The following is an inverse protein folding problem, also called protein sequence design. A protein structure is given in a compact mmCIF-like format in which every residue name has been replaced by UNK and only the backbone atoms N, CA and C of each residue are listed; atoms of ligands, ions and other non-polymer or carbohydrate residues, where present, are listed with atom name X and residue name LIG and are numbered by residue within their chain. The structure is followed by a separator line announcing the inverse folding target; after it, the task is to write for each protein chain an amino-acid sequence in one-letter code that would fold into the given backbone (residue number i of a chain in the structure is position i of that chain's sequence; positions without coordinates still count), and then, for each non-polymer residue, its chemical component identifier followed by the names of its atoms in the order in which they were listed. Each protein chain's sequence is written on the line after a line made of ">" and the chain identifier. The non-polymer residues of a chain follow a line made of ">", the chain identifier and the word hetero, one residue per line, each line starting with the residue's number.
data_IF_153505370074
#
_entry.id   IF_153505370074
#
_cell.length_a   1.000
_cell.length_b   1.000
_cell.length_c   1.000
_cell.angle_alpha   90.00
_cell.angle_beta   90.00
_cell.angle_gamma   90.00
#
_symmetry.space_group_name_H-M   'P 1'
#
loop_
_entity.id
_entity.type
_entity.pdbx_description
1 polymer ?
#
# COMPACT_ATOMS: atom_id res chain seq x y z
N UNK A 1 17.20 -9.14 2.15
CA UNK A 1 17.46 -9.42 0.17
C UNK A 1 17.03 -8.06 -0.23
N UNK A 2 17.88 -7.93 -1.48
CA UNK A 2 17.61 -6.65 -2.20
C UNK A 2 16.41 -6.44 -2.82
N UNK A 3 15.21 -5.85 -2.55
CA UNK A 3 14.29 -5.21 -2.75
C UNK A 3 14.54 -5.21 -4.34
N UNK A 4 13.90 -5.84 -5.17
CA UNK A 4 13.92 -5.99 -6.68
C UNK A 4 13.36 -4.71 -7.46
N UNK A 5 13.82 -4.24 -8.34
CA UNK A 5 13.11 -3.22 -8.58
C UNK A 5 11.26 -3.06 -8.99
N UNK A 6 11.23 -4.83 -9.22
CA UNK A 6 10.20 -4.90 -9.59
C UNK A 6 8.93 -4.95 -8.49
N UNK A 7 9.39 -4.91 -7.57
CA UNK A 7 8.75 -4.97 -6.10
C UNK A 7 8.74 -3.90 -5.66
N UNK A 8 9.59 -2.78 -5.70
CA UNK A 8 9.33 -1.17 -5.19
C UNK A 8 7.85 -1.13 -6.44
N UNK A 9 8.22 -1.60 -7.89
CA UNK A 9 7.27 -0.75 -8.54
C UNK A 9 5.39 -1.52 -8.05
N UNK A 10 5.36 -2.59 -7.77
CA UNK A 10 4.41 -3.57 -7.01
C UNK A 10 3.80 -2.75 -5.88
N UNK A 11 4.93 -2.34 -5.10
CA UNK A 11 4.61 -1.82 -3.34
C UNK A 11 4.15 0.01 -3.97
N UNK A 12 4.46 0.85 -4.85
CA UNK A 12 3.96 1.63 -5.31
C UNK A 12 2.02 1.72 -6.23
N UNK A 13 1.88 0.57 -7.03
CA UNK A 13 1.00 0.23 -7.21
C UNK A 13 -0.34 -0.03 -6.24
N UNK A 14 0.81 -0.47 -5.21
CA UNK A 14 -0.29 -1.12 -4.41
C UNK A 14 -0.84 -0.09 -3.28
N UNK A 15 0.12 1.19 -3.15
CA UNK A 15 0.11 2.37 -2.69
C UNK A 15 -1.15 3.49 -3.11
N UNK A 16 -0.88 3.48 -3.96
CA UNK A 16 -1.80 4.09 -5.22
C UNK A 16 -3.26 3.64 -5.28
N UNK A 17 -3.30 2.19 -5.50
CA UNK A 17 -4.85 1.16 -4.90
C UNK A 17 -5.16 2.15 -3.77
N UNK A 18 -4.31 1.73 -2.59
CA UNK A 18 -4.86 2.22 -1.48
C UNK A 18 -5.15 3.41 -1.16
N UNK A 19 -4.87 5.13 -2.27
CA UNK A 19 -5.42 5.92 -2.19
C UNK A 19 -6.74 5.96 -2.85
N UNK A 20 -7.12 5.19 -3.78
CA UNK A 20 -8.24 4.94 -4.28
C UNK A 20 -9.40 4.55 -3.78
N UNK A 21 -9.21 3.56 -2.43
CA UNK A 21 -10.11 2.83 -1.96
C UNK A 21 -11.37 3.38 -2.08
N UNK A 22 -11.38 4.67 -1.54
CA UNK A 22 -12.43 5.30 -1.03
C UNK A 22 -13.01 6.19 -2.26
N UNK A 23 -12.66 6.16 -3.41
CA UNK A 23 -13.50 6.14 -4.60
C UNK A 23 -12.86 7.44 -5.38
N UNK A 24 -11.72 8.19 -4.63
CA UNK A 24 -11.25 9.85 -5.06
C UNK A 24 -9.92 9.65 -4.15
N UNK A 25 -8.88 10.20 -5.31
CA UNK A 25 -7.47 10.39 -3.98
C UNK A 25 -7.55 12.07 -3.86
N UNK A 26 -6.99 12.35 -2.63
CA UNK A 26 -7.27 13.96 -2.62
C UNK A 26 -5.70 14.58 -2.98
N UNK A 27 -5.91 15.97 -3.89
CA UNK A 27 -4.43 16.68 -3.96
C UNK A 27 -3.40 16.52 -3.18
N UNK A 28 -2.82 16.53 -1.76
CA UNK A 28 -2.00 15.92 -1.16
C UNK A 28 -1.22 15.01 -1.43
N UNK A 29 -2.77 13.69 -1.38
CA UNK A 29 -2.40 11.81 -1.24
C UNK A 29 -1.54 12.19 -2.58
N UNK A 30 -2.20 12.83 -4.00
CA UNK A 30 -1.68 12.51 -5.37
C UNK A 30 -0.25 13.42 -5.22
N UNK A 31 0.03 14.12 -4.69
CA UNK A 31 1.22 15.46 -5.00
C UNK A 31 2.46 13.98 -4.06
N UNK A 32 1.85 13.21 -2.85
CA UNK A 32 3.07 12.76 -2.25
C UNK A 32 2.94 11.36 -3.09
N UNK A 33 2.11 10.64 -3.81
CA UNK A 33 2.43 9.45 -4.77
C UNK A 33 3.20 9.54 -5.73
N UNK A 34 3.47 10.69 -5.95
CA UNK A 34 4.19 11.92 -7.45
C UNK A 34 5.31 11.69 -6.68
N UNK A 35 5.94 12.43 -5.70
CA UNK A 35 7.24 12.27 -4.75
C UNK A 35 7.69 10.84 -4.94
N UNK A 36 7.16 10.10 -3.81
CA UNK A 36 7.70 8.86 -3.93
C UNK A 36 7.95 7.72 -5.03
N UNK A 37 6.95 7.97 -6.16
CA UNK A 37 7.38 7.23 -7.64
C UNK A 37 8.36 8.03 -8.26
N UNK A 38 8.92 9.27 -7.94
CA UNK A 38 9.80 10.06 -8.49
C UNK A 38 10.72 9.77 -7.41
N UNK A 39 11.34 9.37 -6.09
CA UNK A 39 11.97 9.07 -5.35
C UNK A 39 12.87 7.79 -5.57
N UNK A 40 11.36 7.00 -5.73
CA UNK A 40 12.22 5.31 -6.29
C UNK A 40 12.06 4.70 -7.72
N UNK A 41 12.26 6.14 -8.54
CA UNK A 41 12.88 5.77 -9.88
C UNK A 41 11.66 5.41 -11.03
N UNK A 42 10.19 5.15 -10.28
CA UNK A 42 9.09 4.08 -11.14
C UNK A 42 8.31 5.59 -11.69
N UNK A 43 8.33 6.97 -11.68
CA UNK A 43 7.39 7.95 -12.03
C UNK A 43 7.23 7.86 -13.63
N UNK A 44 8.80 7.38 -14.36
CA UNK A 44 8.50 7.19 -15.83
C UNK A 44 7.86 5.90 -15.88
N UNK A 45 7.55 4.41 -15.07
CA UNK A 45 7.23 3.94 -15.71
C UNK A 45 5.66 3.70 -16.19
N UNK A 46 5.69 3.01 -17.48
CA UNK A 46 4.56 2.79 -18.22
C UNK A 46 3.04 2.36 -17.70
N UNK A 47 3.09 1.87 -16.31
CA UNK A 47 1.89 1.00 -15.89
C UNK A 47 1.90 1.97 -14.89
N UNK A 48 2.90 2.53 -13.77
CA UNK A 48 2.68 3.32 -12.87
C UNK A 48 1.96 4.80 -13.47
N UNK A 49 2.58 5.43 -14.50
CA UNK A 49 2.65 6.70 -15.06
C UNK A 49 1.17 6.78 -15.16
N UNK A 50 -0.19 5.98 -15.83
CA UNK A 50 -1.32 6.17 -15.71
C UNK A 50 -2.29 6.52 -14.58
N UNK A 51 -1.79 5.33 -13.77
CA UNK A 51 -2.51 5.71 -12.24
C UNK A 51 -2.12 6.92 -11.81
N UNK A 52 -0.87 7.27 -11.73
CA UNK A 52 -0.24 8.99 -10.89
C UNK A 52 -1.08 9.95 -11.58
N UNK A 53 -1.50 9.67 -12.26
CA UNK A 53 -1.88 11.20 -13.34
C UNK A 53 -3.36 10.94 -13.38
N UNK A 54 -4.05 10.03 -12.68
CA UNK A 54 -5.54 9.53 -12.83
C UNK A 54 -6.40 9.70 -14.30
N UNK A 55 -5.42 8.95 -14.84
CA UNK A 55 -5.72 8.56 -16.07
C UNK A 55 -6.59 7.49 -16.13
N UNK A 56 -6.54 6.88 -15.21
CA UNK A 56 -7.37 5.55 -15.33
C UNK A 56 -7.78 5.48 -13.48
N UNK A 57 -9.14 5.16 -13.19
CA UNK A 57 -9.55 5.20 -12.02
C UNK A 57 -9.05 3.57 -11.69
N UNK A 58 -8.92 3.36 -10.68
CA UNK A 58 -8.53 2.25 -9.97
C UNK A 58 -9.27 1.50 -9.59
N UNK A 59 -10.00 0.37 -9.88
CA UNK A 59 -11.11 -0.63 -9.17
C UNK A 59 -10.71 -1.28 -7.83
N UNK A 60 -11.51 -1.18 -6.67
CA UNK A 60 -11.04 -2.08 -5.71
C UNK A 60 -10.76 -3.31 -5.89
N UNK A 61 -10.79 -4.14 -6.94
CA UNK A 61 -11.13 -5.40 -7.70
C UNK A 61 -9.59 -5.22 -8.10
N UNK A 62 -9.00 -4.17 -8.54
CA UNK A 62 -7.25 -4.47 -8.86
C UNK A 62 -6.44 -4.00 -8.21
N UNK A 63 -6.93 -3.34 -7.25
CA UNK A 63 -5.93 -3.16 -5.84
C UNK A 63 -6.11 -4.83 -5.17
N UNK A 64 -6.93 -5.82 -5.07
CA UNK A 64 -7.09 -6.91 -4.29
C UNK A 64 -6.14 -7.60 -5.06
N UNK A 65 -6.20 -7.46 -7.04
CA UNK A 65 -5.61 -8.34 -7.69
C UNK A 65 -3.58 -8.13 -7.24
N UNK A 66 -3.49 -6.67 -7.09
CA UNK A 66 -2.29 -6.48 -6.74
C UNK A 66 -1.45 -6.99 -5.99
N UNK A 67 -2.44 -7.37 -4.77
CA UNK A 67 -2.42 -7.28 -3.40
C UNK A 67 -1.86 -9.04 -3.12
N UNK A 68 -2.61 -9.47 -4.10
CA UNK A 68 -2.86 -11.40 -4.40
C UNK A 68 -1.79 -11.70 -4.82
N UNK A 69 -1.07 -10.76 -6.25
CA UNK A 69 -0.14 -11.03 -6.89
C UNK A 69 1.28 -11.20 -6.22
N UNK A 70 1.52 -9.57 -5.39
CA UNK A 70 2.42 -9.75 -4.33
C UNK A 70 2.41 -11.01 -3.28
N UNK A 71 1.50 -11.39 -2.49
CA UNK A 71 1.26 -11.76 -1.08
C UNK A 71 1.12 -13.41 -1.82
N UNK A 72 0.78 -14.13 -3.28
CA UNK A 72 0.13 -14.85 -3.32
C UNK A 72 -0.87 -15.34 -3.02
N UNK A 73 -1.29 -16.79 -3.47
CA UNK A 73 -2.99 -17.35 -3.19
C UNK A 73 -3.18 -17.64 -1.73
N UNK A 74 -2.53 -17.70 -0.97
CA UNK A 74 -2.62 -17.73 0.69
C UNK A 74 -1.37 -17.13 1.50
N UNK A 75 -1.58 -15.97 1.79
CA UNK A 75 -0.54 -14.99 2.26
C UNK A 75 -0.53 -15.75 3.39
N UNK A 76 0.38 -15.80 4.58
CA UNK A 76 0.73 -15.86 5.55
C UNK A 76 0.80 -14.55 6.67
N UNK A 77 0.38 -14.49 8.07
CA UNK A 77 0.74 -13.41 8.45
C UNK A 77 2.14 -12.78 8.46
N UNK A 78 2.88 -13.49 8.51
CA UNK A 78 4.32 -12.80 8.19
C UNK A 78 4.60 -12.08 6.59
N UNK A 79 3.70 -12.73 5.30
CA UNK A 79 3.60 -12.06 4.15
C UNK A 79 2.91 -10.74 4.34
N UNK A 80 2.03 -10.62 4.82
CA UNK A 80 1.03 -9.67 5.55
C UNK A 80 2.17 -8.70 6.05
N UNK A 81 3.19 -8.73 7.62
CA UNK A 81 3.91 -8.04 7.95
C UNK A 81 5.15 -7.71 6.84
N UNK A 82 5.62 -8.04 6.03
CA UNK A 82 6.86 -8.11 4.65
C UNK A 82 6.30 -6.71 3.96
N UNK A 83 4.62 -6.92 3.60
CA UNK A 83 4.02 -6.33 2.77
C UNK A 83 4.01 -4.62 3.73
N UNK A 84 3.40 -4.43 4.96
CA UNK A 84 3.21 -3.31 5.72
C UNK A 84 4.27 -2.57 5.85
N UNK A 85 5.29 -3.79 5.97
CA UNK A 85 6.92 -2.93 6.56
C UNK A 85 8.01 -2.61 5.21
N UNK A 86 7.58 -3.34 4.02
CA UNK A 86 7.56 -2.57 2.80
C UNK A 86 7.29 -1.60 2.40
N UNK A 87 5.42 -1.10 2.52
CA UNK A 87 4.92 0.36 2.40
C UNK A 87 5.60 1.02 3.79
N UNK A 88 5.74 0.80 4.95
CA UNK A 88 5.59 1.78 5.35
C UNK A 88 7.14 2.09 5.64
N UNK A 89 8.26 1.12 5.22
CA UNK A 89 9.92 1.62 4.84
C UNK A 89 9.74 2.56 3.31
N UNK A 90 8.85 2.61 2.43
CA UNK A 90 8.19 3.07 1.20
C UNK A 90 7.81 5.07 1.70
N UNK A 91 7.17 4.92 2.72
CA UNK A 91 6.21 6.10 3.02
C UNK A 91 7.52 7.01 4.41
N UNK A 92 8.04 5.79 5.13
CA UNK A 92 8.85 6.70 6.18
C UNK A 92 10.43 6.24 6.09
N UNK A 93 11.55 7.63 6.16
CA UNK A 93 12.91 7.03 5.66
C UNK A 93 13.32 6.82 7.17
N UNK A 94 13.00 7.11 8.57
CA UNK A 94 13.53 7.11 9.62
C UNK A 94 12.68 6.73 10.74
N UNK A 95 12.62 5.59 10.99
CA UNK A 95 12.54 4.42 12.21
C UNK A 95 11.57 4.44 13.01
N UNK A 96 10.38 5.35 12.74
CA UNK A 96 9.16 5.71 13.67
C UNK A 96 8.28 4.39 13.34
N UNK A 97 8.67 3.87 12.07
CA UNK A 97 7.95 3.04 11.34
C UNK A 97 7.03 2.07 12.25
N UNK A 98 8.42 1.21 13.01
CA UNK A 98 8.37 -0.01 14.11
C UNK A 98 7.01 0.10 14.69
N UNK A 99 6.59 1.12 15.38
CA UNK A 99 5.32 1.39 16.70
C UNK A 99 3.66 1.09 16.00
N UNK A 100 3.88 1.76 14.51
CA UNK A 100 2.44 1.59 13.55
C UNK A 100 2.16 0.77 12.88
N UNK A 101 3.28 -0.44 12.75
CA UNK A 101 3.37 -1.47 12.22
C UNK A 101 2.63 -2.39 13.12
N UNK A 102 3.45 -2.16 14.72
CA UNK A 102 2.81 -3.74 15.89
C UNK A 102 1.31 -3.08 15.86
N UNK A 103 0.69 -1.93 15.62
CA UNK A 103 -0.58 -1.87 16.09
C UNK A 103 -1.71 -1.80 14.85
N UNK A 104 -0.48 -1.92 13.37
CA UNK A 104 -1.57 -2.69 11.91
C UNK A 104 -2.12 -3.86 12.51
N UNK A 105 -0.59 -4.81 12.76
CA UNK A 105 -0.47 -6.38 12.83
C UNK A 105 -1.17 -6.82 13.81
N UNK A 106 -1.37 -6.25 15.22
CA UNK A 106 -2.78 -6.43 16.39
C UNK A 106 -3.59 -7.07 15.50
N UNK A 107 -4.09 -5.25 14.85
CA UNK A 107 -5.48 -5.40 14.13
C UNK A 107 -5.87 -5.92 13.29
N UNK A 108 -4.94 -6.29 12.19
CA UNK A 108 -4.72 -7.83 11.44
C UNK A 108 -4.99 -9.15 12.10
N UNK A 109 -4.33 -9.64 13.06
CA UNK A 109 -4.48 -10.75 13.57
C UNK A 109 -5.79 -10.88 14.19
N UNK A 110 -6.13 -9.91 14.80
CA UNK A 110 -7.95 -9.69 15.61
C UNK A 110 -8.56 -10.46 14.59
N UNK A 111 -9.06 -9.66 13.30
CA UNK A 111 -9.73 -9.78 12.65
C UNK A 111 -9.75 -10.77 11.13
N UNK A 112 -8.87 -11.45 11.34
CA UNK A 112 -7.93 -13.38 10.72
C UNK A 112 -8.39 -13.79 11.25
N UNK A 113 -8.58 -14.22 12.71
CA UNK A 113 -9.14 -15.00 13.38
C UNK A 113 -10.52 -15.18 13.50
N UNK A 114 -11.53 -13.80 12.77
CA UNK A 114 -12.68 -14.03 12.39
C UNK A 114 -12.42 -15.53 11.30
N UNK A 115 -13.35 -16.15 10.92
CA UNK A 115 -13.30 -17.11 9.50
C UNK A 115 -14.11 -16.56 8.23
N UNK A 116 -13.82 -14.90 8.15
CA UNK A 116 -14.12 -14.30 7.07
C UNK A 116 -13.02 -14.41 6.01
N UNK A 117 -13.30 -14.76 4.99
CA UNK A 117 -12.39 -14.86 3.56
C UNK A 117 -11.52 -14.22 3.01
N UNK A 118 -10.46 -14.56 2.70
CA UNK A 118 -9.58 -13.62 2.53
C UNK A 118 -9.60 -12.22 1.84
N UNK A 119 -10.61 -11.99 1.11
CA UNK A 119 -10.58 -10.47 0.65
C UNK A 119 -10.68 -9.67 1.27
N UNK A 120 -11.66 -10.25 2.73
CA UNK A 120 -11.89 -9.35 3.88
C UNK A 120 -10.55 -8.66 4.95
N UNK A 121 -9.87 -9.94 4.69
CA UNK A 121 -8.24 -9.98 5.28
C UNK A 121 -7.31 -8.66 4.54
N UNK A 122 -7.52 -8.45 3.00
CA UNK A 122 -6.76 -7.49 1.94
C UNK A 122 -7.87 -6.59 1.87
N UNK A 123 -8.91 -6.18 2.11
CA UNK A 123 -9.74 -4.85 2.30
C UNK A 123 -9.45 -4.37 3.52
N UNK A 124 -9.92 -4.72 4.55
CA UNK A 124 -8.59 -4.74 5.56
C UNK A 124 -8.08 -4.09 6.07
N UNK A 125 -6.59 -5.22 5.74
CA UNK A 125 -5.14 -4.49 4.87
C UNK A 125 -5.26 -2.97 4.40
N UNK A 126 -5.61 -3.13 3.53
CA UNK A 126 -5.76 -1.67 2.31
C UNK A 126 -6.13 -0.68 2.63
N UNK A 127 -7.47 -0.49 3.82
CA UNK A 127 -7.62 0.62 4.89
C UNK A 127 -6.62 0.97 5.60
N UNK A 128 -6.03 -0.26 6.20
CA UNK A 128 -5.07 0.29 7.23
C UNK A 128 -3.78 0.96 6.75
N UNK A 129 -3.46 0.40 5.06
CA UNK A 129 -1.93 1.14 4.44
C UNK A 129 -2.83 2.64 4.06
N UNK A 130 -3.89 2.57 3.64
CA UNK A 130 -4.92 3.61 3.39
C UNK A 130 -4.56 4.71 4.74
N UNK A 131 -4.89 4.37 5.60
CA UNK A 131 -5.20 5.47 7.05
C UNK A 131 -3.52 5.36 7.35
N UNK A 132 -2.24 5.12 7.23
CA UNK A 132 -0.98 5.46 7.35
C UNK A 132 -0.43 6.21 6.40
N UNK A 133 -0.72 6.24 5.09
CA UNK A 133 -0.71 7.16 4.56
C UNK A 133 -1.36 8.06 4.83
N UNK A 134 -2.21 8.08 4.52
CA UNK A 134 -3.18 9.70 4.97
C UNK A 134 -2.14 10.47 5.71
N UNK A 135 -2.35 9.62 7.19
CA UNK A 135 -1.46 10.08 8.40
C UNK A 135 -0.26 10.98 8.16
N UNK A 136 0.70 10.15 7.01
CA UNK A 136 1.48 10.89 6.60
C UNK A 136 1.45 12.32 5.92
N UNK A 137 0.96 12.08 4.71
CA UNK A 137 0.81 13.05 3.85
C UNK A 137 -0.05 14.02 4.46
N UNK A 138 -0.56 14.14 5.97
CA UNK A 138 -1.08 14.95 6.28
C UNK A 138 -0.30 16.00 7.47
N UNK A 139 1.04 15.12 7.78
CA UNK A 139 2.10 15.42 8.82
C UNK A 139 3.39 16.24 7.76
N UNK A 140 2.75 15.76 6.55
CA UNK A 140 4.05 16.41 5.82
C UNK A 140 3.06 18.23 4.72
N UNK A 141 1.98 18.08 4.67
CA UNK A 141 1.74 19.48 4.62
C UNK A 141 1.26 20.35 5.96
#
# INVERSE_FOLDING_TARGET
>A
MPVNSSDVKNLVKILIGAAWIDGRIQPEERQYLRQIAQEKGVSGDPDIKPLLYELVPVQPTECYDWVKEYLGDRPTIEDYQNLIQAISGLIYSDGEVATEEARLLMKLQQLSNSDESTQVGFNVLLKQIQKLYRRWVEIQN
#
